data_IF_970009424621
#
_entry.id   IF_970009424621
#
_cell.length_a   1.000
_cell.length_b   1.000
_cell.length_c   1.000
_cell.angle_alpha   90.00
_cell.angle_beta   90.00
_cell.angle_gamma   90.00
#
_symmetry.space_group_name_H-M   'P 1'
#
loop_
_entity.id
_entity.type
_entity.pdbx_description
1 polymer ?
#
# COMPACT_ATOMS: atom_id res chain seq x y z
N UNK A 1 0.72 -7.39 9.35
CA UNK A 1 -0.21 -6.64 8.68
C UNK A 1 -0.61 -5.45 8.60
N UNK A 2 -0.11 -4.62 8.42
CA UNK A 2 -0.68 -3.26 8.71
C UNK A 2 -1.73 -3.31 7.73
N UNK A 3 -2.84 -3.42 8.24
CA UNK A 3 -4.28 -2.68 7.79
C UNK A 3 -4.39 -1.35 7.11
N UNK A 4 -4.12 -0.85 5.89
CA UNK A 4 -4.32 0.06 5.30
C UNK A 4 -5.68 0.36 4.86
N UNK A 5 -6.60 1.44 5.47
CA UNK A 5 -7.77 1.45 5.04
C UNK A 5 -7.95 1.95 3.36
N UNK A 6 -8.16 1.11 2.85
CA UNK A 6 -8.83 1.32 1.44
C UNK A 6 -9.67 2.40 1.25
N UNK A 7 -9.14 3.80 1.02
CA UNK A 7 -10.44 5.46 0.92
C UNK A 7 -10.63 5.24 -0.30
N UNK A 8 -10.78 3.87 -0.81
CA UNK A 8 -11.43 4.30 -2.66
C UNK A 8 -11.98 3.25 -2.96
N UNK A 9 -13.12 2.73 -2.24
CA UNK A 9 -14.12 1.78 -3.17
C UNK A 9 -15.81 2.00 -2.72
N UNK A 10 -15.97 3.10 -1.64
CA UNK A 10 -17.77 3.38 -1.42
C UNK A 10 -17.77 4.35 -2.56
N UNK A 11 -18.22 3.71 -3.61
CA UNK A 11 -19.15 5.18 -4.40
C UNK A 11 -20.54 5.37 -4.00
N UNK A 12 -21.65 4.63 -3.00
CA UNK A 12 -22.51 4.33 -2.70
C UNK A 12 -22.53 5.60 -1.24
N UNK A 13 -22.95 6.95 -1.49
CA UNK A 13 -22.92 7.42 -0.10
C UNK A 13 -23.98 7.13 1.43
N UNK A 14 -24.91 5.95 1.08
CA UNK A 14 -25.02 5.12 2.09
C UNK A 14 -24.22 4.31 3.10
N UNK A 15 -23.59 3.59 1.94
CA UNK A 15 -22.27 2.99 2.44
C UNK A 15 -21.34 3.51 3.43
N UNK A 16 -20.83 4.91 2.54
CA UNK A 16 -19.94 5.60 2.77
C UNK A 16 -20.00 6.06 4.63
N UNK A 17 -21.44 6.30 4.59
CA UNK A 17 -21.69 7.05 6.01
C UNK A 17 -21.76 5.84 7.16
N UNK A 18 -22.16 4.23 6.63
CA UNK A 18 -21.65 3.57 7.72
C UNK A 18 -20.15 3.18 8.42
N UNK A 19 -19.23 3.63 6.86
CA UNK A 19 -18.05 3.23 7.22
C UNK A 19 -17.41 4.43 7.99
N UNK A 20 -17.57 5.40 7.95
CA UNK A 20 -17.85 6.94 8.92
C UNK A 20 -17.90 6.60 10.21
N UNK A 21 -19.22 6.42 10.57
CA UNK A 21 -19.86 6.00 11.67
C UNK A 21 -19.38 4.86 12.33
N UNK A 22 -18.56 3.58 11.84
CA UNK A 22 -17.49 2.83 12.46
C UNK A 22 -16.27 3.49 12.69
N UNK A 23 -16.15 3.97 11.73
CA UNK A 23 -14.85 4.73 12.19
C UNK A 23 -14.64 5.68 13.46
N UNK A 24 -15.45 6.53 13.96
CA UNK A 24 -16.22 6.97 14.77
C UNK A 24 -16.02 6.96 15.85
N UNK A 25 -16.91 5.64 15.44
CA UNK A 25 -17.10 4.46 16.72
C UNK A 25 -15.41 3.99 17.51
N UNK A 26 -15.17 3.51 16.30
CA UNK A 26 -13.87 2.98 16.86
C UNK A 26 -12.88 3.67 17.28
N UNK A 27 -12.71 5.58 17.10
CA UNK A 27 -11.68 6.76 17.75
C UNK A 27 -12.54 6.89 18.63
N UNK A 28 -13.69 6.71 19.35
CA UNK A 28 -14.42 7.03 20.72
C UNK A 28 -14.78 8.45 20.14
N UNK A 29 -14.76 8.95 18.95
CA UNK A 29 -15.43 10.78 18.79
C UNK A 29 -16.67 10.52 17.75
N UNK A 30 -17.23 11.63 17.01
CA UNK A 30 -18.41 11.77 16.98
C UNK A 30 -17.59 11.78 14.96
N UNK A 31 -18.68 11.46 14.27
CA UNK A 31 -18.86 11.51 12.84
C UNK A 31 -18.10 13.06 12.40
N UNK A 32 -19.32 13.75 13.35
CA UNK A 32 -18.57 15.43 12.54
C UNK A 32 -17.52 16.12 13.15
N UNK A 33 -16.46 15.37 14.06
CA UNK A 33 -15.22 15.45 14.74
C UNK A 33 -13.82 14.31 13.75
N UNK A 34 -14.75 13.43 13.10
CA UNK A 34 -13.91 12.93 12.01
C UNK A 34 -13.92 13.35 11.00
N UNK A 35 -15.21 14.11 10.52
CA UNK A 35 -14.88 15.06 8.96
C UNK A 35 -14.14 16.31 9.11
N UNK A 36 -13.99 16.73 9.80
CA UNK A 36 -13.08 17.70 10.98
C UNK A 36 -11.28 17.24 10.65
N UNK A 37 -11.04 16.25 11.27
CA UNK A 37 -9.81 15.39 11.14
C UNK A 37 -9.87 15.54 9.95
N UNK A 38 -10.59 14.53 8.79
CA UNK A 38 -10.35 14.54 7.52
C UNK A 38 -10.25 15.78 6.40
N UNK A 39 -10.65 16.90 6.67
CA UNK A 39 -10.41 18.25 6.25
C UNK A 39 -9.00 18.78 6.40
N UNK A 40 -8.59 18.36 7.74
CA UNK A 40 -7.77 18.63 8.46
C UNK A 40 -6.23 18.16 7.80
N UNK A 41 -6.50 16.97 7.76
CA UNK A 41 -5.39 15.89 6.75
C UNK A 41 -5.41 16.34 5.77
N UNK A 42 -6.53 16.48 4.71
CA UNK A 42 -7.02 16.73 3.30
C UNK A 42 -5.33 18.01 3.39
N UNK A 43 -5.79 18.90 4.19
CA UNK A 43 -5.14 20.30 4.23
C UNK A 43 -3.61 19.99 3.85
N UNK A 44 -3.20 19.02 5.05
CA UNK A 44 -1.90 18.62 5.30
C UNK A 44 -1.30 17.95 4.37
N UNK A 45 -1.72 16.79 3.56
CA UNK A 45 -1.58 16.73 2.35
C UNK A 45 -1.17 16.88 1.45
N UNK A 46 -1.98 18.28 0.85
CA UNK A 46 -2.15 19.27 -0.06
C UNK A 46 -0.41 20.18 -0.05
N UNK A 47 -0.61 20.62 2.02
CA UNK A 47 0.37 21.45 1.96
C UNK A 47 1.50 20.69 1.40
N UNK A 48 1.99 18.73 1.61
CA UNK A 48 3.13 18.33 2.13
C UNK A 48 3.44 18.31 0.08
N UNK A 49 2.24 17.65 -0.87
CA UNK A 49 1.93 17.66 -2.19
C UNK A 49 2.59 18.72 -2.92
N UNK A 50 2.30 20.25 -2.55
CA UNK A 50 2.76 21.92 -3.09
C UNK A 50 4.68 21.72 -2.85
N UNK A 51 4.80 21.09 -2.02
CA UNK A 51 6.24 21.24 -1.82
C UNK A 51 7.33 20.54 -3.20
N UNK A 52 7.96 21.26 -3.34
CA UNK A 52 8.65 21.09 -5.05
C UNK A 52 9.96 20.08 -4.61
N UNK A 53 9.65 19.24 -5.70
CA UNK A 53 10.44 18.06 -5.38
C UNK A 53 12.13 18.11 -5.44
N UNK A 54 12.52 19.35 -5.52
CA UNK A 54 13.67 20.16 -5.07
C UNK A 54 14.26 20.49 -3.80
N UNK A 55 12.96 20.53 -3.11
CA UNK A 55 13.23 21.00 -1.68
C UNK A 55 12.47 19.48 -0.90
N UNK A 56 12.16 18.46 -1.44
CA UNK A 56 11.74 17.44 -0.48
C UNK A 56 13.13 16.68 -0.31
N UNK A 57 13.54 16.96 1.00
CA UNK A 57 14.66 16.09 1.78
C UNK A 57 14.36 15.21 1.50
N UNK A 58 14.86 14.35 0.28
CA UNK A 58 15.00 12.68 0.65
C UNK A 58 16.42 13.29 1.48
N UNK A 59 16.44 12.37 2.51
CA UNK A 59 17.22 11.63 3.37
C UNK A 59 17.78 10.57 2.98
N UNK A 60 19.02 11.00 2.22
CA UNK A 60 20.27 10.19 1.82
C UNK A 60 20.66 9.03 2.39
N UNK A 61 19.86 8.41 3.24
CA UNK A 61 19.73 7.66 4.09
C UNK A 61 20.21 6.29 3.67
N UNK A 62 21.59 5.75 3.60
CA UNK A 62 22.45 4.56 2.82
C UNK A 62 21.40 3.36 2.89
N UNK A 63 20.36 3.35 3.88
CA UNK A 63 19.44 2.33 3.85
C UNK A 63 18.57 2.31 2.96
N UNK A 64 18.34 3.60 2.20
CA UNK A 64 16.92 3.37 1.11
C UNK A 64 17.79 3.47 -0.46
N UNK A 65 18.62 4.53 -0.46
CA UNK A 65 19.93 4.55 -1.75
C UNK A 65 20.53 3.35 -1.83
N UNK A 66 21.38 2.70 -1.23
CA UNK A 66 21.88 1.40 -1.28
C UNK A 66 20.70 0.29 -1.98
N UNK A 67 20.94 0.62 -3.53
CA UNK A 67 19.97 -0.42 -4.32
C UNK A 67 20.48 -1.99 -3.49
N UNK A 68 19.95 -3.04 -3.96
CA UNK A 68 20.46 -4.50 -3.24
C UNK A 68 21.65 -5.00 -3.78
N UNK A 69 22.45 -4.26 -3.66
CA UNK A 69 24.35 -4.73 -3.91
C UNK A 69 24.41 -3.92 -5.17
N UNK A 70 25.88 -4.07 -5.63
CA UNK A 70 26.33 -4.18 -7.35
C UNK A 70 25.05 -5.02 -7.46
N UNK A 71 24.54 -4.73 -9.15
CA UNK A 71 23.90 -5.22 -9.71
C UNK A 71 25.12 -6.15 -10.29
N UNK A 72 24.68 -7.66 -10.29
CA UNK A 72 25.56 -8.77 -10.79
C UNK A 72 25.15 -10.16 -11.72
N UNK A 73 25.53 -10.08 -12.40
CA UNK A 73 25.07 -10.90 -13.53
C UNK A 73 24.18 -12.19 -12.61
N UNK A 74 24.78 -12.31 -11.61
CA UNK A 74 24.00 -13.21 -10.77
C UNK A 74 22.52 -12.97 -9.96
N UNK A 75 22.27 -11.35 -9.84
CA UNK A 75 21.28 -11.07 -9.23
C UNK A 75 20.24 -10.55 -10.22
N UNK A 76 20.91 -10.21 -11.24
CA UNK A 76 20.09 -9.66 -12.29
C UNK A 76 18.74 -10.35 -13.23
N UNK A 77 17.65 -10.18 -12.39
CA UNK A 77 16.43 -10.64 -13.65
C UNK A 77 16.47 -10.30 -14.53
N UNK A 78 16.30 -11.21 -15.86
CA UNK A 78 15.84 -10.83 -16.75
C UNK A 78 14.23 -10.34 -16.86
N UNK A 79 13.84 -9.44 -17.71
CA UNK A 79 12.40 -9.22 -18.12
C UNK A 79 11.73 -10.66 -18.37
N UNK A 80 11.11 -10.76 -17.64
CA UNK A 80 9.91 -12.35 -17.68
C UNK A 80 10.44 -13.32 -17.00
N UNK A 81 11.50 -13.18 -16.44
CA UNK A 81 12.34 -14.64 -15.67
C UNK A 81 11.24 -14.85 -14.87
N UNK A 82 10.73 -14.00 -13.70
CA UNK A 82 9.96 -14.30 -12.46
C UNK A 82 8.63 -14.74 -13.00
N UNK A 83 8.11 -14.31 -14.38
CA UNK A 83 6.72 -14.93 -15.35
C UNK A 83 6.98 -16.69 -15.68
N UNK A 84 8.27 -16.74 -15.65
CA UNK A 84 8.46 -18.01 -16.46
C UNK A 84 9.03 -18.76 -15.18
N UNK A 85 9.36 -18.17 -14.01
CA UNK A 85 9.53 -19.27 -13.13
C UNK A 85 8.39 -19.76 -12.19
N UNK A 86 7.43 -18.92 -12.17
CA UNK A 86 6.23 -19.56 -11.74
C UNK A 86 4.99 -20.15 -12.25
N UNK A 87 5.77 -19.92 -13.97
CA UNK A 87 5.05 -20.74 -15.22
C UNK A 87 5.60 -22.29 -14.55
N UNK A 88 6.69 -22.54 -14.27
CA UNK A 88 7.33 -23.28 -14.16
C UNK A 88 7.06 -24.41 -12.99
N UNK A 89 6.94 -24.09 -11.65
CA UNK A 89 6.28 -23.86 -10.25
C UNK A 89 5.08 -24.93 -10.76
N UNK A 90 4.07 -24.33 -11.43
CA UNK A 90 2.99 -24.70 -11.48
C UNK A 90 2.62 -26.20 -11.95
N UNK A 91 3.50 -26.78 -12.90
CA UNK A 91 4.13 -27.51 -13.67
C UNK A 91 4.89 -28.73 -12.94
N UNK A 92 5.48 -28.45 -11.40
CA UNK A 92 6.10 -29.65 -10.55
C UNK A 92 5.21 -29.55 -9.39
N UNK A 93 4.34 -29.30 -8.93
CA UNK A 93 3.43 -30.09 -8.06
C UNK A 93 2.43 -31.58 -8.67
N UNK A 94 3.09 -32.65 -8.19
CA UNK A 94 2.06 -33.76 -8.05
C UNK A 94 0.84 -33.63 -7.75
N UNK A 95 -0.23 -34.18 -8.12
CA UNK A 95 -1.46 -34.12 -7.76
C UNK A 95 -1.43 -35.42 -5.92
N UNK A 96 -1.95 -34.23 -4.91
CA UNK A 96 -1.44 -34.66 -3.44
C UNK A 96 -3.18 -35.40 -3.79
N UNK A 97 -2.92 -36.70 -3.45
CA UNK A 97 -4.05 -37.68 -2.98
C UNK A 97 -4.96 -37.48 -1.89
N UNK A 98 -6.05 -36.54 -2.52
CA UNK A 98 -6.84 -36.82 -1.14
C UNK A 98 -7.23 -38.07 -0.43
N UNK A 99 -7.14 -38.60 1.00
CA UNK A 99 -7.75 -39.65 1.31
C UNK A 99 -9.03 -38.93 1.44
N UNK A 100 -10.08 -40.40 1.26
CA UNK A 100 -11.32 -40.63 1.78
C UNK A 100 -11.55 -40.64 2.88
#
# INVERSE_FOLDING_TARGET
MTYQPDRSSATDPAEQRRVDEKIAARMGISVEELHEIDRRVAEDIAARDAVPAEQRIVDDNPKFTKGFGPVTPENEIQPGEIREHYRNSEAASPPDEQPS
#
